data_IF_267546501880
#
_entry.id   IF_267546501880
#
_cell.length_a   1.000
_cell.length_b   1.000
_cell.length_c   1.000
_cell.angle_alpha   90.00
_cell.angle_beta   90.00
_cell.angle_gamma   90.00
#
_symmetry.space_group_name_H-M   'P 1'
#
loop_
_entity.id
_entity.type
_entity.pdbx_description
1 polymer ?
#
# COMPACT_ATOMS: atom_id res chain seq x y z
N UNK A 1 -19.84 0.05 9.87
CA UNK A 1 -20.00 0.27 11.53
C UNK A 1 -21.75 0.50 11.81
N UNK A 2 -21.98 0.52 10.58
CA UNK A 2 -23.97 0.41 11.14
C UNK A 2 -24.76 -0.96 10.71
N UNK A 3 -23.89 -1.73 9.92
CA UNK A 3 -24.51 -3.13 9.57
C UNK A 3 -24.12 -3.75 11.21
N UNK A 4 -22.88 -3.85 11.12
CA UNK A 4 -22.61 -4.50 12.24
C UNK A 4 -23.25 -4.15 13.88
N UNK A 5 -23.76 -2.77 14.05
CA UNK A 5 -24.05 -2.54 15.14
C UNK A 5 -25.63 -3.08 15.34
N UNK A 6 -26.07 -3.47 14.04
CA UNK A 6 -27.38 -3.56 13.70
C UNK A 6 -27.48 -5.13 13.59
N UNK A 7 -26.28 -6.10 13.99
CA UNK A 7 -25.89 -7.56 13.57
C UNK A 7 -26.43 -8.11 12.33
N UNK A 8 -26.49 -7.05 10.94
CA UNK A 8 -26.65 -7.48 9.64
C UNK A 8 -25.52 -8.31 8.77
N UNK A 9 -25.34 -9.43 8.97
CA UNK A 9 -24.42 -9.86 7.87
C UNK A 9 -24.03 -9.40 6.50
N UNK A 10 -23.43 -8.87 6.55
CA UNK A 10 -22.80 -8.37 4.85
C UNK A 10 -21.54 -9.22 3.98
N UNK A 11 -21.35 -9.16 2.86
CA UNK A 11 -20.44 -9.53 1.85
C UNK A 11 -20.05 -8.18 1.02
N UNK A 12 -18.49 -7.55 1.27
CA UNK A 12 -18.09 -6.96 0.10
C UNK A 12 -17.14 -7.32 -0.91
N UNK A 13 -17.96 -6.66 -2.01
CA UNK A 13 -17.33 -7.14 -3.10
C UNK A 13 -16.72 -6.32 -4.44
N UNK A 14 -15.34 -6.71 -4.62
CA UNK A 14 -14.83 -5.97 -5.42
C UNK A 14 -15.10 -5.57 -6.92
N UNK A 15 -15.50 -3.91 -6.55
CA UNK A 15 -16.67 -3.38 -8.15
C UNK A 15 -15.80 -3.80 -9.60
N UNK A 16 -14.64 -3.85 -9.63
CA UNK A 16 -13.73 -4.50 -10.98
C UNK A 16 -14.49 -6.03 -11.15
N UNK A 17 -14.34 -7.25 -10.25
CA UNK A 17 -14.89 -8.38 -10.25
C UNK A 17 -16.05 -8.26 -11.08
N UNK A 18 -17.31 -7.59 -10.05
CA UNK A 18 -18.76 -7.55 -10.29
C UNK A 18 -18.37 -7.06 -11.62
N UNK A 19 -18.06 -6.01 -12.26
CA UNK A 19 -18.20 -5.38 -13.49
C UNK A 19 -17.85 -6.49 -14.54
N UNK A 20 -16.98 -7.00 -14.46
CA UNK A 20 -16.27 -7.77 -15.37
C UNK A 20 -17.15 -9.35 -15.59
N UNK A 21 -17.53 -9.54 -14.47
CA UNK A 21 -18.27 -10.96 -14.40
C UNK A 21 -19.78 -10.82 -14.85
N UNK A 22 -20.39 -10.18 -14.62
CA UNK A 22 -21.51 -9.77 -15.45
C UNK A 22 -21.63 -9.10 -17.17
N UNK A 23 -20.42 -9.22 -17.78
CA UNK A 23 -20.66 -8.59 -19.57
C UNK A 23 -20.56 -7.63 -19.17
N UNK A 24 -20.97 -7.07 -20.87
CA UNK A 24 -21.98 -6.22 -21.35
C UNK A 24 -23.32 -5.64 -20.96
N UNK A 25 -23.38 -4.59 -19.85
CA UNK A 25 -24.97 -4.06 -19.62
C UNK A 25 -25.03 -2.79 -19.82
N UNK A 26 -26.20 -2.59 -20.72
CA UNK A 26 -26.70 -1.09 -21.34
C UNK A 26 -27.40 -0.34 -19.94
N UNK A 27 -27.41 0.52 -19.83
CA UNK A 27 -28.43 1.12 -18.58
C UNK A 27 -27.51 2.03 -17.31
N UNK A 28 -27.67 2.91 -16.61
CA UNK A 28 -26.56 3.11 -15.57
C UNK A 28 -27.59 4.16 -14.59
N UNK A 29 -28.47 2.91 -13.69
CA UNK A 29 -29.25 3.65 -12.71
C UNK A 29 -28.74 2.95 -11.63
N UNK A 30 -29.45 3.14 -10.09
CA UNK A 30 -29.14 2.69 -8.71
C UNK A 30 -29.97 1.66 -9.07
N UNK A 31 -31.14 1.25 -9.69
CA UNK A 31 -32.18 0.37 -9.46
C UNK A 31 -30.84 -1.11 -10.30
N UNK A 32 -30.79 -1.27 -11.63
CA UNK A 32 -29.79 -1.61 -12.23
C UNK A 32 -28.39 -2.17 -11.71
N UNK A 33 -27.68 -1.59 -10.81
CA UNK A 33 -26.77 -1.67 -9.93
C UNK A 33 -27.02 -2.66 -9.04
N UNK A 34 -28.17 -2.23 -8.40
CA UNK A 34 -28.77 -3.54 -6.91
C UNK A 34 -29.10 -4.54 -7.88
N UNK A 35 -30.10 -4.47 -8.77
CA UNK A 35 -30.38 -5.98 -9.59
C UNK A 35 -28.64 -6.74 -10.19
N UNK A 36 -27.63 -6.14 -10.40
CA UNK A 36 -26.46 -6.58 -10.41
C UNK A 36 -25.89 -7.38 -9.56
N UNK A 37 -25.73 -5.95 -7.89
CA UNK A 37 -25.14 -6.70 -7.47
C UNK A 37 -26.07 -8.27 -6.40
N UNK A 38 -27.45 -7.91 -6.74
CA UNK A 38 -27.90 -9.35 -6.49
C UNK A 38 -28.06 -10.51 -6.75
N UNK A 39 -27.91 -10.29 -8.41
CA UNK A 39 -27.32 -10.91 -9.39
C UNK A 39 -25.84 -12.00 -9.25
N UNK A 40 -25.22 -11.30 -8.91
CA UNK A 40 -23.97 -11.28 -8.84
C UNK A 40 -23.60 -12.21 -7.34
N UNK A 41 -24.18 -11.95 -6.42
CA UNK A 41 -24.40 -12.26 -5.52
C UNK A 41 -24.92 -13.83 -5.22
N UNK A 42 -25.96 -14.36 -5.66
CA UNK A 42 -26.80 -14.93 -6.54
C UNK A 42 -25.85 -16.18 -6.93
N UNK A 43 -25.08 -15.61 -8.23
CA UNK A 43 -23.97 -16.61 -8.89
C UNK A 43 -23.21 -17.51 -8.01
N UNK A 44 -22.51 -16.29 -7.01
CA UNK A 44 -21.62 -16.76 -6.36
C UNK A 44 -21.43 -17.20 -4.76
N UNK A 45 -22.81 -17.06 -4.23
CA UNK A 45 -23.27 -17.94 -2.93
C UNK A 45 -22.36 -18.76 -2.32
N UNK A 46 -22.48 -19.76 -3.00
CA UNK A 46 -21.58 -20.88 -2.77
C UNK A 46 -20.01 -20.52 -2.45
N UNK A 47 -19.31 -19.33 -2.99
CA UNK A 47 -18.17 -18.77 -2.74
C UNK A 47 -18.14 -18.06 -1.94
N UNK A 48 -19.43 -17.24 -1.13
CA UNK A 48 -19.33 -15.99 -0.69
C UNK A 48 -18.78 -16.21 0.88
N UNK A 49 -18.34 -15.35 1.21
CA UNK A 49 -17.69 -15.42 3.02
C UNK A 49 -18.43 -13.82 3.75
N UNK A 50 -18.98 -13.69 4.56
CA UNK A 50 -19.34 -12.58 5.53
C UNK A 50 -17.76 -11.88 6.04
N UNK A 51 -18.42 -10.56 5.30
CA UNK A 51 -17.01 -9.69 5.74
C UNK A 51 -17.12 -9.34 6.73
N UNK A 52 -16.22 -9.52 7.75
CA UNK A 52 -16.01 -9.07 8.79
C UNK A 52 -15.38 -7.70 8.98
N UNK A 53 -15.78 -6.42 10.41
CA UNK A 53 -15.17 -4.98 10.45
C UNK A 53 -13.57 -5.17 10.97
N UNK A 54 -12.51 -4.57 10.61
CA UNK A 54 -11.31 -4.52 10.79
C UNK A 54 -11.27 -4.17 12.38
N UNK A 55 -10.47 -4.92 13.83
CA UNK A 55 -10.44 -4.33 14.64
C UNK A 55 -10.55 -2.52 14.83
N UNK A 56 -11.27 -2.33 15.77
CA UNK A 56 -10.93 -0.19 16.24
C UNK A 56 -9.85 -0.22 16.01
N UNK A 57 -8.56 -0.27 16.31
CA UNK A 57 -7.44 0.00 16.27
C UNK A 57 -6.71 0.11 14.89
N UNK A 58 -7.30 -0.92 14.21
CA UNK A 58 -7.00 -0.50 12.19
C UNK A 58 -7.91 0.55 11.58
N UNK A 59 -9.08 0.35 12.08
CA UNK A 59 -10.21 1.46 11.36
C UNK A 59 -9.58 2.74 11.86
N UNK A 60 -9.36 2.83 13.42
CA UNK A 60 -8.66 4.59 13.82
C UNK A 60 -7.56 4.76 12.97
N UNK A 61 -6.56 3.88 12.74
CA UNK A 61 -5.35 3.85 12.01
C UNK A 61 -5.35 4.35 10.72
N UNK A 62 -6.49 3.76 9.90
CA UNK A 62 -7.18 4.47 8.96
C UNK A 62 -7.43 5.65 8.62
N UNK A 63 -8.39 6.33 10.04
CA UNK A 63 -8.41 7.77 9.72
C UNK A 63 -7.75 8.51 9.55
N UNK A 64 -6.65 8.62 10.77
CA UNK A 64 -5.41 9.47 11.07
C UNK A 64 -4.52 8.98 9.86
N UNK A 65 -3.98 7.73 8.63
CA UNK A 65 -3.62 7.87 7.74
C UNK A 65 -4.56 8.57 6.63
N UNK A 66 -5.88 8.37 6.49
CA UNK A 66 -6.50 9.44 5.58
C UNK A 66 -6.47 10.69 5.69
N UNK A 67 -6.22 11.27 7.18
CA UNK A 67 -5.68 12.90 7.76
C UNK A 67 -4.10 13.18 7.25
N UNK A 68 -3.21 12.54 7.16
CA UNK A 68 -2.16 12.70 7.09
C UNK A 68 -1.82 12.97 5.91
N UNK A 69 -2.57 12.02 5.11
CA UNK A 69 -2.51 12.04 3.21
C UNK A 69 -2.76 13.41 2.55
N UNK A 70 -4.29 13.76 3.75
CA UNK A 70 -4.68 15.22 3.39
C UNK A 70 -3.53 16.30 3.62
N UNK A 71 -3.48 16.34 4.80
CA UNK A 71 -2.05 17.54 5.16
C UNK A 71 -0.60 17.38 4.10
N UNK A 72 -0.23 16.26 3.93
CA UNK A 72 1.06 15.64 3.26
C UNK A 72 0.66 16.68 2.04
N UNK A 73 -0.48 16.58 1.28
CA UNK A 73 -1.02 17.08 -0.02
C UNK A 73 -0.95 18.35 -0.36
N UNK A 74 -1.55 18.79 0.83
CA UNK A 74 -1.86 20.25 1.12
C UNK A 74 -0.17 20.93 0.90
N UNK A 75 0.49 20.12 1.58
CA UNK A 75 1.89 21.13 2.34
C UNK A 75 2.69 20.86 0.67
N UNK A 76 2.93 19.37 0.06
CA UNK A 76 3.12 19.70 -1.06
C UNK A 76 2.63 20.60 -2.03
N UNK A 77 1.84 20.98 -2.28
CA UNK A 77 1.12 22.44 -2.74
C UNK A 77 1.55 23.29 -2.37
N UNK A 78 1.85 24.07 -0.95
CA UNK A 78 2.43 24.83 -0.55
C UNK A 78 3.68 24.61 -1.37
N UNK A 79 4.52 23.58 -0.54
CA UNK A 79 5.84 23.72 -0.98
C UNK A 79 6.27 24.41 -2.03
N UNK A 80 5.50 23.17 -3.31
CA UNK A 80 5.12 23.85 -5.11
C UNK A 80 5.45 25.34 -5.29
N UNK A 81 4.64 25.98 -4.71
CA UNK A 81 4.35 27.08 -4.77
C UNK A 81 5.65 28.00 -3.92
N UNK A 82 5.91 27.81 -3.07
CA UNK A 82 7.35 28.57 -2.56
C UNK A 82 8.65 28.17 -3.65
N UNK A 83 9.00 26.71 -3.82
CA UNK A 83 9.61 27.07 -4.88
C UNK A 83 9.84 27.34 -5.95
N UNK A 84 8.32 27.32 -6.94
CA UNK A 84 8.11 28.08 -8.13
C UNK A 84 8.45 29.71 -8.18
N UNK A 85 8.36 30.41 -6.72
CA UNK A 85 8.76 31.90 -6.10
C UNK A 85 9.80 32.16 -4.98
N UNK A 86 11.10 31.00 -5.28
CA UNK A 86 12.20 30.72 -4.21
C UNK A 86 13.40 32.39 -4.64
N UNK A 87 13.14 33.22 -6.00
CA UNK A 87 13.84 34.21 -6.04
C UNK A 87 12.70 35.69 -6.68
N UNK A 88 11.65 35.51 -5.94
CA UNK A 88 11.13 36.72 -5.54
C UNK A 88 10.84 37.65 -4.75
N UNK A 89 10.59 38.45 -4.59
CA UNK A 89 10.37 39.40 -3.26
C UNK A 89 9.88 38.83 -2.84
N UNK A 90 9.86 39.05 -1.41
CA UNK A 90 9.29 38.49 -0.71
C UNK A 90 7.66 39.18 0.26
N UNK A 91 6.86 38.37 -0.65
CA UNK A 91 5.10 39.74 -0.27
C UNK A 91 4.40 38.34 0.75
N UNK A 92 3.54 39.42 1.27
CA UNK A 92 2.63 38.81 2.37
C UNK A 92 1.86 36.96 2.15
N UNK A 93 1.56 37.00 0.66
CA UNK A 93 1.39 35.37 0.45
C UNK A 93 2.42 34.48 0.08
N UNK A 94 3.66 35.24 0.31
CA UNK A 94 4.80 33.80 0.12
C UNK A 94 4.73 34.12 1.94
N UNK A 95 5.23 34.66 2.62
CA UNK A 95 4.94 34.42 4.28
C UNK A 95 3.70 33.58 4.72
N UNK A 96 2.52 33.89 4.31
CA UNK A 96 1.64 33.16 4.86
C UNK A 96 1.32 31.52 4.57
N UNK A 97 2.19 31.72 2.81
CA UNK A 97 2.27 29.92 2.06
C UNK A 97 4.04 29.22 3.24
N UNK A 98 4.34 29.87 3.54
CA UNK A 98 5.72 29.40 4.42
C UNK A 98 5.35 29.01 5.82
N UNK A 99 4.11 30.13 6.69
CA UNK A 99 3.74 29.78 7.42
C UNK A 99 2.48 28.30 7.92
N UNK A 100 1.65 28.28 6.60
CA UNK A 100 1.16 27.22 6.14
C UNK A 100 1.83 25.66 5.76
N UNK A 101 3.03 26.12 5.88
CA UNK A 101 4.31 24.77 5.62
C UNK A 101 4.10 24.42 6.70
N UNK A 102 4.85 25.02 7.90
CA UNK A 102 5.04 25.20 9.28
C UNK A 102 3.63 24.35 10.00
N UNK A 103 2.65 24.94 9.93
CA UNK A 103 1.18 24.54 10.61
C UNK A 103 1.07 22.84 10.27
N UNK A 104 1.05 22.64 8.94
CA UNK A 104 1.15 21.18 8.20
C UNK A 104 2.28 20.40 8.58
N UNK A 105 3.23 20.67 9.08
CA UNK A 105 4.52 20.16 9.55
C UNK A 105 4.60 19.59 11.15
N UNK A 106 4.13 20.49 11.33
CA UNK A 106 3.25 20.17 12.87
C UNK A 106 2.17 19.24 13.23
N UNK A 107 0.70 19.67 12.37
CA UNK A 107 -0.26 19.01 12.60
C UNK A 107 0.05 16.97 11.46
N UNK A 108 1.22 16.96 10.88
CA UNK A 108 1.67 15.48 10.22
C UNK A 108 2.42 15.02 11.51
N UNK A 109 3.30 15.62 12.23
CA UNK A 109 4.04 14.88 13.12
C UNK A 109 2.90 14.55 14.26
N UNK A 110 1.84 15.18 14.53
CA UNK A 110 0.98 15.21 15.68
C UNK A 110 0.13 14.10 15.05
N UNK A 111 -0.65 14.07 14.20
CA UNK A 111 -1.15 12.51 13.44
C UNK A 111 -0.30 11.18 13.53
N UNK A 112 0.95 11.59 13.30
CA UNK A 112 2.24 10.38 13.06
C UNK A 112 2.15 9.93 14.25
N UNK A 113 2.13 11.06 15.90
CA UNK A 113 2.38 10.15 17.18
C UNK A 113 1.07 9.24 17.56
N UNK A 114 0.11 10.23 17.06
CA UNK A 114 -1.07 9.72 17.68
C UNK A 114 -1.38 7.87 17.10
N UNK A 115 -0.75 7.51 15.91
CA UNK A 115 -1.02 6.48 14.88
C UNK A 115 -0.07 5.38 16.02
N UNK A 116 1.37 6.24 16.41
CA UNK A 116 2.32 5.25 16.90
C UNK A 116 1.51 4.98 18.93
N UNK A 117 0.29 6.16 18.94
CA UNK A 117 -0.07 5.95 20.70
C UNK A 117 -0.87 4.50 20.11
N UNK A 118 -1.69 4.61 19.34
CA UNK A 118 -2.35 3.06 18.87
C UNK A 118 -2.08 1.82 18.62
N UNK A 119 -0.84 2.12 17.75
CA UNK A 119 0.14 0.86 17.40
C UNK A 119 0.56 0.23 19.09
N UNK A 120 0.72 1.27 19.98
CA UNK A 120 2.10 0.74 21.07
C UNK A 120 0.67 0.81 21.97
N UNK A 121 -0.81 0.84 21.79
CA UNK A 121 -1.66 0.43 22.86
C UNK A 121 -2.53 -0.92 22.39
N UNK A 122 -1.95 -1.58 21.11
CA UNK A 122 -2.19 -2.72 20.99
C UNK A 122 -1.16 -3.60 20.19
N UNK A 123 -1.09 -5.25 21.73
CA UNK A 123 0.13 -5.90 21.45
C UNK A 123 0.69 -6.41 20.10
N UNK A 124 -0.57 -7.21 19.41
CA UNK A 124 -0.58 -7.71 18.51
C UNK A 124 -0.27 -6.42 16.73
N UNK A 125 -0.80 -5.29 16.91
CA UNK A 125 -0.18 -4.49 15.81
C UNK A 125 1.32 -4.18 16.44
N UNK A 126 1.96 -3.93 17.57
CA UNK A 126 2.90 -3.45 17.92
C UNK A 126 3.93 -4.57 17.81
N UNK A 127 3.98 -6.02 18.33
CA UNK A 127 4.99 -6.64 17.25
C UNK A 127 5.09 -6.83 16.00
N UNK A 128 3.83 -6.51 15.11
CA UNK A 128 4.30 -6.50 13.34
C UNK A 128 4.68 -5.60 13.26
N UNK A 129 4.62 -4.32 13.69
CA UNK A 129 5.37 -3.35 13.04
C UNK A 129 6.80 -3.05 14.12
N UNK A 130 7.03 -3.74 14.98
CA UNK A 130 8.19 -3.90 15.11
C UNK A 130 8.98 -4.82 14.50
N UNK A 131 8.47 -5.86 13.90
CA UNK A 131 9.02 -6.67 12.80
C UNK A 131 9.26 -6.70 11.33
N UNK A 132 8.35 -5.57 11.34
CA UNK A 132 8.06 -4.58 9.63
C UNK A 132 9.51 -3.46 9.77
N UNK A 133 9.59 -2.53 10.99
CA UNK A 133 11.12 -1.76 11.07
C UNK A 133 12.03 -2.35 11.07
N UNK A 134 12.03 -4.24 11.80
CA UNK A 134 13.48 -4.36 11.72
C UNK A 134 13.92 -4.77 9.96
N UNK A 135 13.10 -4.59 9.06
CA UNK A 135 13.76 -4.74 7.61
C UNK A 135 14.57 -3.27 6.97
N UNK A 136 15.58 -3.41 6.59
CA UNK A 136 15.88 -2.18 6.02
C UNK A 136 15.33 -1.77 4.85
N UNK A 137 15.20 -0.27 4.69
CA UNK A 137 14.16 0.27 3.50
C UNK A 137 12.91 0.50 4.11
N UNK A 138 12.38 -0.11 5.24
CA UNK A 138 11.17 -0.14 5.15
C UNK A 138 10.91 0.67 6.74
N UNK A 139 10.63 1.89 6.75
CA UNK A 139 10.21 2.99 8.15
C UNK A 139 9.09 3.24 8.35
N UNK A 140 8.18 3.67 9.74
CA UNK A 140 7.63 3.94 10.04
C UNK A 140 6.13 4.16 9.25
N UNK A 141 6.09 4.73 8.05
CA UNK A 141 4.95 4.81 7.46
C UNK A 141 4.85 3.73 6.48
N UNK A 142 5.57 3.47 5.82
CA UNK A 142 5.72 2.00 4.98
C UNK A 142 5.32 0.83 6.02
N UNK A 143 5.55 0.84 7.08
CA UNK A 143 5.28 -0.20 7.95
C UNK A 143 3.71 -0.19 8.66
N UNK A 144 3.42 1.32 9.31
CA UNK A 144 1.47 1.56 9.25
C UNK A 144 0.95 1.29 8.20
N UNK A 145 1.14 1.92 7.12
CA UNK A 145 0.65 1.43 5.55
C UNK A 145 0.26 0.21 5.50
N UNK A 146 1.12 -0.79 5.64
CA UNK A 146 1.15 -2.15 5.61
C UNK A 146 0.43 -2.72 6.46
N UNK A 147 0.71 -2.51 7.53
CA UNK A 147 -0.29 -2.97 9.07
C UNK A 147 -1.84 -2.84 8.45
N UNK A 148 -2.30 -1.28 7.67
CA UNK A 148 -3.85 -0.42 7.85
C UNK A 148 -4.35 -1.25 6.71
N UNK A 149 -3.35 -1.67 5.65
CA UNK A 149 -4.19 -2.30 4.24
C UNK A 149 -4.27 -3.44 3.94
N UNK A 150 -3.10 -4.70 5.27
CA UNK A 150 -3.65 -6.11 5.35
C UNK A 150 -4.31 -6.50 6.41
N UNK A 151 -4.76 -5.13 6.75
CA UNK A 151 -5.79 -5.02 8.33
C UNK A 151 -5.01 -6.44 9.38
N UNK A 152 -3.59 -5.79 9.65
CA UNK A 152 -3.04 -6.74 10.30
C UNK A 152 -2.41 -8.05 10.16
N UNK A 153 -2.21 -8.04 8.75
CA UNK A 153 -1.80 -9.70 7.70
C UNK A 153 -2.74 -10.70 7.89
N UNK A 154 -3.93 -9.83 8.20
CA UNK A 154 -5.20 -10.53 8.18
C UNK A 154 -6.04 -10.51 6.75
N UNK A 155 -6.10 -9.87 5.83
CA UNK A 155 -6.63 -9.78 4.41
C UNK A 155 -6.09 -10.56 3.52
N UNK A 156 -4.58 -10.67 3.30
CA UNK A 156 -4.19 -11.69 2.59
C UNK A 156 -3.08 -13.20 3.42
N UNK A 157 -3.95 -14.12 2.43
CA UNK A 157 -2.78 -15.31 2.95
C UNK A 157 -1.12 -15.16 2.54
N UNK A 158 -1.01 -14.46 1.68
CA UNK A 158 0.28 -14.48 1.33
C UNK A 158 0.72 -12.98 0.38
N UNK A 159 2.48 -13.14 0.45
CA UNK A 159 2.61 -12.07 -0.35
C UNK A 159 2.59 -11.68 -1.55
N UNK A 160 2.28 -12.60 -2.35
CA UNK A 160 1.88 -12.70 -3.72
C UNK A 160 0.21 -11.76 -3.86
N UNK A 161 -0.26 -12.08 -2.72
CA UNK A 161 -1.73 -11.45 -2.64
C UNK A 161 -1.62 -10.09 -2.79
N UNK A 162 -0.74 -9.31 -1.83
CA UNK A 162 -0.59 -8.24 -1.31
C UNK A 162 -0.27 -7.82 -2.23
N UNK A 163 0.82 -8.09 -3.32
CA UNK A 163 1.62 -7.70 -4.20
C UNK A 163 0.55 -7.54 -5.11
N UNK A 164 -0.22 -8.46 -5.50
CA UNK A 164 -1.13 -7.96 -6.81
C UNK A 164 -2.16 -7.38 -6.13
N UNK A 165 -2.83 -6.42 -4.94
CA UNK A 165 -3.22 -5.51 -4.65
C UNK A 165 -2.57 -3.91 -4.71
N UNK A 166 -1.14 -4.44 -4.62
CA UNK A 166 -0.18 -3.30 -4.56
C UNK A 166 -0.12 -2.31 -6.20
N UNK A 167 -0.56 -3.57 -6.69
CA UNK A 167 -0.10 -3.45 -8.57
C UNK A 167 1.41 -3.88 -8.60
N UNK A 168 1.75 -4.94 -8.21
CA UNK A 168 3.47 -4.93 -8.34
C UNK A 168 4.21 -6.30 -8.78
N UNK A 169 2.75 -7.21 -8.34
CA UNK A 169 3.27 -8.45 -9.17
C UNK A 169 3.22 -8.77 -10.84
N UNK A 170 3.90 -9.34 -11.29
CA UNK A 170 4.37 -9.45 -12.25
C UNK A 170 3.51 -10.64 -13.16
N UNK A 171 2.37 -10.70 -14.09
CA UNK A 171 1.86 -11.55 -14.60
C UNK A 171 2.39 -11.99 -15.88
N UNK A 172 2.55 -12.96 -16.09
CA UNK A 172 2.67 -13.52 -18.04
C UNK A 172 1.75 -13.07 -18.66
N UNK A 173 2.02 -12.82 -20.07
CA UNK A 173 1.47 -12.68 -21.03
C UNK A 173 1.45 -13.77 -22.29
N UNK A 174 0.64 -14.46 -22.11
CA UNK A 174 0.87 -16.02 -22.89
C UNK A 174 -0.09 -16.35 -23.54
N UNK A 175 -0.28 -16.43 -24.71
CA UNK A 175 -1.85 -16.92 -25.60
C UNK A 175 -1.38 -18.53 -26.28
N UNK A 176 -1.54 -19.68 -25.99
CA UNK A 176 -1.19 -20.88 -26.52
C UNK A 176 0.32 -21.21 -26.52
N UNK A 177 0.62 -21.75 -27.55
CA UNK A 177 2.56 -22.00 -27.55
C UNK A 177 3.37 -21.03 -28.62
N UNK A 178 2.37 -19.92 -29.36
CA UNK A 178 2.90 -19.05 -30.07
C UNK A 178 3.18 -17.57 -29.64
N UNK A 179 2.29 -17.23 -28.57
CA UNK A 179 2.42 -16.07 -28.15
C UNK A 179 3.70 -15.97 -27.01
N UNK A 180 4.39 -15.49 -26.81
CA UNK A 180 5.15 -15.12 -25.60
C UNK A 180 5.28 -13.80 -25.39
N UNK A 181 4.30 -12.97 -24.99
CA UNK A 181 4.50 -11.55 -24.79
C UNK A 181 5.02 -11.10 -23.45
N UNK A 182 5.62 -10.16 -23.38
CA UNK A 182 6.30 -9.54 -22.12
C UNK A 182 5.62 -9.42 -20.90
N UNK A 183 6.01 -10.16 -19.73
CA UNK A 183 5.67 -9.69 -18.48
C UNK A 183 5.39 -8.26 -17.76
N UNK A 184 3.49 -8.28 -17.65
CA UNK A 184 3.76 -6.93 -17.07
C UNK A 184 2.76 -7.24 -16.06
N UNK A 185 2.97 -5.95 -14.89
CA UNK A 185 2.22 -5.54 -13.83
C UNK A 185 0.80 -5.08 -14.41
N UNK A 186 -0.43 -5.34 -13.31
CA UNK A 186 -1.23 -5.00 -13.79
C UNK A 186 -1.24 -3.76 -13.15
N UNK A 187 -2.25 -2.63 -14.03
CA UNK A 187 -2.40 -0.53 -13.66
C UNK A 187 -3.16 -0.76 -12.83
N UNK A 188 -4.21 -1.49 -12.40
CA UNK A 188 -5.02 -1.14 -11.59
C UNK A 188 -4.97 -1.04 -9.83
N UNK A 189 -3.98 -1.59 -9.34
CA UNK A 189 -3.00 -1.43 -8.06
C UNK A 189 -3.47 -0.24 -7.03
N UNK A 190 -3.08 -0.26 -5.69
CA UNK A 190 -3.10 1.14 -4.97
C UNK A 190 -2.21 1.71 -5.51
N UNK A 191 -1.98 2.89 -6.16
CA UNK A 191 -0.97 3.48 -6.70
C UNK A 191 -0.16 4.28 -5.38
N UNK A 192 -0.89 4.77 -4.50
CA UNK A 192 0.00 5.22 -3.73
C UNK A 192 0.97 4.96 -2.68
N UNK A 193 0.04 3.56 -2.49
CA UNK A 193 1.29 2.23 -1.34
C UNK A 193 2.28 2.21 -2.49
N UNK A 194 2.18 2.16 -3.81
CA UNK A 194 2.63 1.61 -4.58
C UNK A 194 4.33 2.67 -4.56
N UNK A 195 4.09 4.12 -4.23
CA UNK A 195 4.98 4.96 -4.88
C UNK A 195 5.45 4.78 -3.51
N UNK A 196 4.84 4.86 -2.03
CA UNK A 196 4.97 4.83 -0.55
C UNK A 196 6.51 3.60 -0.52
N UNK A 197 6.07 2.22 -1.55
CA UNK A 197 6.74 1.43 -1.62
C UNK A 197 7.97 1.43 -2.50
N UNK A 198 8.18 2.74 -3.29
CA UNK A 198 9.00 2.82 -4.14
C UNK A 198 10.60 3.61 -3.40
N UNK A 199 10.17 4.29 -2.47
CA UNK A 199 10.91 5.16 -1.51
C UNK A 199 11.62 4.21 -0.84
N UNK A 200 10.60 3.12 0.35
CA UNK A 200 11.38 2.23 0.90
C UNK A 200 12.14 1.19 -0.11
N UNK A 201 12.00 1.04 -1.62
CA UNK A 201 12.87 0.08 -2.30
C UNK A 201 14.21 1.05 -2.32
N UNK A 202 13.86 1.90 -2.93
CA UNK A 202 15.43 3.22 -2.98
C UNK A 202 16.05 3.22 -1.24
N UNK A 203 15.50 2.97 -0.86
CA UNK A 203 16.21 3.31 0.57
C UNK A 203 16.64 1.48 0.81
N UNK A 204 16.16 0.67 0.73
CA UNK A 204 16.74 -0.62 0.52
C UNK A 204 17.72 -1.18 -0.52
N UNK A 205 17.65 -0.27 -1.51
CA UNK A 205 18.72 -0.30 -2.40
C UNK A 205 20.36 0.23 -2.24
N UNK A 206 20.11 1.34 -1.18
CA UNK A 206 21.62 1.98 -0.97
C UNK A 206 21.67 1.38 0.42
N UNK A 207 20.90 0.89 1.36
CA UNK A 207 21.44 0.58 2.78
C UNK A 207 21.51 -0.85 3.33
N UNK A 208 20.57 -1.96 2.54
CA UNK A 208 20.70 -3.46 1.95
C UNK A 208 21.56 -3.70 1.24
N UNK A 209 22.67 -4.67 1.99
CA UNK A 209 23.75 -4.86 0.53
C UNK A 209 23.23 -6.12 -0.22
N UNK A 210 21.95 -7.09 0.43
CA UNK A 210 21.73 -8.06 -0.97
C UNK A 210 20.73 -6.87 -2.04
N UNK A 211 20.14 -6.13 -1.28
CA UNK A 211 19.13 -5.79 -2.23
C UNK A 211 20.11 -4.53 -3.55
N UNK A 212 21.28 -4.26 -2.70
CA UNK A 212 22.26 -3.48 -3.67
C UNK A 212 22.72 -4.24 -4.64
N UNK A 213 23.00 -5.55 -4.37
CA UNK A 213 24.13 -5.92 -5.23
C UNK A 213 22.80 -6.84 -6.39
N UNK A 214 21.67 -7.41 -5.68
CA UNK A 214 20.36 -7.57 -6.65
C UNK A 214 20.37 -6.39 -7.60
N UNK A 215 20.00 -5.32 -6.78
CA UNK A 215 19.62 -3.68 -8.22
C UNK A 215 20.73 -4.00 -9.04
N UNK A 216 21.94 -3.86 -8.46
CA UNK A 216 23.22 -3.82 -9.39
C UNK A 216 23.56 -5.00 -10.58
N UNK A 217 23.27 -6.32 -10.42
CA UNK A 217 23.69 -7.18 -11.02
C UNK A 217 22.30 -7.10 -12.67
N UNK A 218 20.88 -6.40 -11.88
CA UNK A 218 20.04 -6.86 -12.70
C UNK A 218 20.17 -5.53 -13.64
N UNK A 219 20.52 -4.67 -13.07
CA UNK A 219 20.76 -3.23 -13.95
C UNK A 219 21.86 -4.27 -15.18
N UNK A 220 23.16 -4.34 -14.62
CA UNK A 220 24.06 -4.83 -15.78
C UNK A 220 23.71 -5.39 -16.56
N UNK A 221 22.50 -6.73 -16.56
CA UNK A 221 22.04 -7.57 -17.61
C UNK A 221 21.10 -6.53 -17.79
N UNK A 222 21.09 -5.40 -18.38
CA UNK A 222 20.04 -4.21 -19.14
C UNK A 222 18.78 -4.36 -19.04
N UNK A 223 18.30 -4.42 -17.81
CA UNK A 223 16.65 -4.47 -17.44
C UNK A 223 16.49 -3.08 -16.66
N UNK A 224 15.73 -2.47 -17.39
CA UNK A 224 15.37 -0.99 -17.20
C UNK A 224 15.02 -0.83 -15.45
N UNK A 225 15.31 0.43 -15.00
CA UNK A 225 15.61 0.62 -14.01
C UNK A 225 14.07 0.51 -13.15
N UNK A 226 12.44 0.93 -13.91
CA UNK A 226 11.84 0.93 -12.92
C UNK A 226 11.28 -0.55 -13.02
N UNK A 227 11.74 -2.00 -13.39
CA UNK A 227 11.30 -3.16 -13.54
C UNK A 227 12.55 -3.52 -12.89
N UNK A 228 13.44 -3.13 -12.11
CA UNK A 228 14.71 -3.78 -11.69
C UNK A 228 13.80 -2.87 -9.58
N UNK A 229 13.29 -1.73 -10.13
CA UNK A 229 13.06 -0.99 -8.69
C UNK A 229 11.81 -1.91 -8.61
N UNK A 230 11.05 -2.35 -9.49
CA UNK A 230 9.62 -3.11 -9.23
C UNK A 230 9.53 -4.58 -8.22
N UNK A 231 10.72 -5.27 -9.31
CA UNK A 231 11.17 -6.43 -8.51
C UNK A 231 12.04 -6.42 -7.00
N UNK A 232 12.70 -5.41 -6.61
CA UNK A 232 12.88 -5.02 -5.56
C UNK A 232 12.13 -4.83 -4.24
N UNK A 233 10.83 -4.03 -4.44
CA UNK A 233 9.46 -4.05 -3.92
C UNK A 233 8.65 -5.05 -3.73
N UNK A 234 8.75 -6.12 -4.78
CA UNK A 234 8.00 -7.70 -4.57
C UNK A 234 9.19 -8.31 -3.85
N UNK A 235 10.45 -8.22 -3.27
CA UNK A 235 10.96 -8.68 -2.67
C UNK A 235 10.66 -8.43 -0.72
N UNK A 236 10.65 -6.88 -1.25
CA UNK A 236 10.40 -6.10 0.49
C UNK A 236 8.90 -6.77 0.71
N UNK A 237 8.23 -6.97 -0.14
CA UNK A 237 6.86 -7.42 0.29
C UNK A 237 6.83 -8.63 0.89
N UNK A 238 7.61 -9.71 0.15
CA UNK A 238 8.47 -11.00 0.31
C UNK A 238 8.61 -11.21 2.01
N UNK A 239 9.69 -10.24 1.99
CA UNK A 239 10.77 -9.96 3.52
C UNK A 239 9.26 -9.76 4.87
N UNK A 240 8.41 -8.48 3.87
CA UNK A 240 7.50 -8.30 5.02
C UNK A 240 6.55 -9.80 5.91
N UNK A 241 6.30 -10.27 4.87
CA UNK A 241 5.43 -11.51 5.04
C UNK A 241 6.07 -12.43 5.86
N UNK A 242 7.41 -12.97 5.43
CA UNK A 242 8.18 -13.46 5.97
C UNK A 242 8.75 -13.26 7.69
N UNK A 243 9.03 -11.85 7.58
CA UNK A 243 9.14 -11.46 9.42
C UNK A 243 8.00 -11.73 9.83
N UNK A 244 6.80 -11.42 9.64
CA UNK A 244 5.29 -11.37 10.90
C UNK A 244 4.95 -13.17 10.49
N UNK A 245 4.89 -14.00 9.16
CA UNK A 245 4.49 -15.43 9.98
C UNK A 245 5.86 -15.85 10.53
N UNK A 246 6.89 -15.53 10.73
CA UNK A 246 8.28 -16.56 11.55
C UNK A 246 8.44 -15.76 12.79
N UNK A 247 7.54 -14.40 13.23
CA UNK A 247 7.46 -13.89 14.18
C UNK A 247 8.87 -13.30 15.02
N UNK A 248 9.74 -13.19 13.59
CA UNK A 248 11.06 -12.77 14.37
C UNK A 248 11.59 -11.86 13.77
N UNK A 249 12.41 -10.53 13.94
CA UNK A 249 13.39 -9.84 13.26
C UNK A 249 13.64 -10.58 11.71
N UNK A 250 14.22 -9.45 10.90
CA UNK A 250 14.29 -9.50 9.88
C UNK A 250 16.28 -9.59 9.99
N UNK A 251 17.02 -11.02 9.99
CA UNK A 251 18.36 -11.28 9.89
C UNK A 251 19.14 -10.63 8.76
N UNK A 252 19.91 -10.40 8.38
CA UNK A 252 20.82 -10.21 7.38
C UNK A 252 21.83 -11.50 7.20
N UNK A 253 21.50 -12.42 6.52
CA UNK A 253 22.30 -13.49 6.09
C UNK A 253 23.65 -12.86 5.55
N UNK A 254 24.64 -13.16 6.93
CA UNK A 254 26.19 -13.16 6.13
C UNK A 254 26.45 -14.06 4.90
N UNK A 255 26.52 -13.83 4.12
CA UNK A 255 27.19 -14.39 2.74
C UNK A 255 28.68 -14.59 3.36
N UNK A 256 28.69 -15.70 3.71
CA UNK A 256 30.30 -16.57 4.02
C UNK A 256 30.62 -16.70 2.20
N UNK A 257 31.50 -15.72 2.00
CA UNK A 257 31.95 -15.94 0.75
C UNK A 257 33.15 -17.16 0.66
N UNK A 258 32.42 -18.56 0.41
CA UNK A 258 33.53 -19.43 0.11
C UNK A 258 34.74 -19.25 -1.22
#
# INVERSE_FOLDING_TARGET
>A
LFLEAASIDYCSFNPLHLKRSLGLVRGKNDRVDAERIAYFAYLHRDELSYSKLSGSSIIRLRDFAAERKRFVKQQAEYKGFLTDRKDCEMTSTIERAAHMVKILDEEIASVEEEMLQIINSDPSILRNYELLNSIKGIGTINAMNTIIHTNNFQAFETARQYACYLGIAPFEHSSGTSIKGKTRVYPTGAKLLKADLSQAANSAIVWDKEMKEYYERKRKEGKAYGVVLNAVKFKLVGRMFAVVKRGTPFVELMTYKK
#
